data_IF_585058394021
#
_entry.id   IF_585058394021
#
_cell.length_a   1.000
_cell.length_b   1.000
_cell.length_c   1.000
_cell.angle_alpha   90.00
_cell.angle_beta   90.00
_cell.angle_gamma   90.00
#
_symmetry.space_group_name_H-M   'P 1'
#
loop_
_entity.id
_entity.type
_entity.pdbx_description
1 polymer ?
#
# COMPACT_ATOMS: atom_id res chain seq x y z
N UNK A 1 -18.17 -9.60 1.12
CA UNK A 1 -17.04 -8.88 -0.21
C UNK A 1 -16.35 -7.80 0.36
N UNK A 2 -15.01 -7.74 0.32
CA UNK A 2 -13.99 -6.50 1.19
C UNK A 2 -15.38 -4.96 0.80
N UNK A 3 -15.63 -4.83 -0.14
CA UNK A 3 -16.45 -3.67 -0.12
C UNK A 3 -17.37 -3.47 1.23
N UNK A 4 -17.94 -4.67 1.32
CA UNK A 4 -19.25 -4.54 2.43
C UNK A 4 -18.87 -4.02 3.83
N UNK A 5 -17.43 -4.73 4.47
CA UNK A 5 -16.65 -3.88 5.44
C UNK A 5 -16.58 -2.54 5.48
N UNK A 6 -15.77 -2.34 4.13
CA UNK A 6 -15.66 -1.15 4.22
C UNK A 6 -16.86 0.09 4.25
N UNK A 7 -17.73 0.00 3.76
CA UNK A 7 -19.18 0.37 3.97
C UNK A 7 -19.58 0.53 5.99
N UNK A 8 -19.38 -0.83 6.14
CA UNK A 8 -19.85 -1.17 7.50
C UNK A 8 -19.42 0.09 8.67
N UNK A 9 -17.32 0.08 8.17
CA UNK A 9 -16.89 0.78 9.02
C UNK A 9 -16.80 2.34 8.84
N UNK A 10 -17.23 2.35 7.74
CA UNK A 10 -17.59 4.07 6.98
C UNK A 10 -18.75 4.50 7.87
N UNK A 11 -19.69 3.55 8.13
CA UNK A 11 -21.42 3.65 8.68
C UNK A 11 -20.97 3.76 10.60
N UNK A 12 -20.08 3.07 10.72
CA UNK A 12 -19.76 3.03 12.28
C UNK A 12 -19.11 4.35 12.62
N UNK A 13 -17.58 4.53 12.18
CA UNK A 13 -16.50 6.16 12.46
C UNK A 13 -18.32 6.94 11.91
N UNK A 14 -19.27 7.24 11.35
CA UNK A 14 -20.25 8.36 11.29
C UNK A 14 -20.34 9.07 12.56
N UNK A 15 -21.28 7.42 13.07
CA UNK A 15 -21.84 7.79 14.54
C UNK A 15 -21.04 8.12 15.56
N UNK A 16 -19.95 7.75 15.44
CA UNK A 16 -18.84 8.85 16.42
C UNK A 16 -17.97 9.83 15.58
N UNK A 17 -18.71 11.17 16.18
CA UNK A 17 -18.66 12.66 15.90
C UNK A 17 -17.19 13.13 15.81
N UNK A 18 -15.82 12.81 16.59
CA UNK A 18 -14.83 13.14 17.36
C UNK A 18 -14.02 12.50 16.04
N UNK A 19 -14.07 11.47 15.44
CA UNK A 19 -13.14 10.71 15.13
C UNK A 19 -12.99 10.64 13.49
N UNK A 20 -13.60 10.86 12.50
CA UNK A 20 -13.32 11.33 10.95
C UNK A 20 -12.40 12.41 11.02
N UNK A 21 -12.75 13.67 11.20
CA UNK A 21 -12.17 14.90 11.23
C UNK A 21 -10.64 15.20 11.37
N UNK A 22 -10.13 14.00 12.00
CA UNK A 22 -8.85 13.80 12.11
C UNK A 22 -7.99 12.95 11.57
N UNK A 23 -8.64 12.93 11.05
CA UNK A 23 -8.17 11.68 9.88
C UNK A 23 -8.16 11.86 8.46
N UNK A 24 -8.87 13.10 8.08
CA UNK A 24 -9.05 13.72 6.77
C UNK A 24 -7.90 14.86 6.95
N UNK A 25 -6.64 14.84 6.83
CA UNK A 25 -6.10 16.25 6.84
C UNK A 25 -5.94 16.86 5.86
N UNK A 26 -7.21 17.34 5.80
CA UNK A 26 -8.00 18.68 5.03
C UNK A 26 -8.50 17.92 3.53
N UNK A 27 -8.78 16.72 3.63
CA UNK A 27 -9.34 15.95 2.57
C UNK A 27 -10.66 16.00 2.60
N UNK A 28 -11.27 16.45 3.89
CA UNK A 28 -12.85 16.46 4.09
C UNK A 28 -13.69 17.18 2.98
N UNK A 29 -13.13 17.99 2.01
CA UNK A 29 -13.46 19.01 0.91
C UNK A 29 -13.73 17.79 0.05
N UNK A 30 -13.10 16.83 -0.45
CA UNK A 30 -12.59 16.47 -1.85
C UNK A 30 -13.55 14.41 -1.70
N UNK A 31 -13.79 13.98 -0.75
CA UNK A 31 -14.79 13.00 -0.62
C UNK A 31 -16.26 13.10 -0.44
N UNK A 32 -16.57 12.66 -1.55
CA UNK A 32 -18.02 12.62 -2.00
C UNK A 32 -18.68 11.23 -1.63
N UNK A 33 -19.69 11.52 -1.27
CA UNK A 33 -20.83 10.30 -0.38
C UNK A 33 -21.59 9.84 -1.91
N UNK A 34 -21.28 8.64 -2.21
CA UNK A 34 -22.31 7.66 -2.58
C UNK A 34 -23.37 7.44 -2.82
N UNK A 35 -24.25 6.91 -4.22
CA UNK A 35 -25.74 6.19 -3.29
C UNK A 35 -25.47 4.98 -2.29
N UNK A 36 -24.39 4.22 -2.37
CA UNK A 36 -24.41 2.97 -1.50
C UNK A 36 -24.03 3.71 0.04
N UNK A 37 -24.04 4.73 -0.12
CA UNK A 37 -23.41 5.47 1.47
C UNK A 37 -21.88 5.47 1.61
N UNK A 38 -21.12 4.65 1.03
CA UNK A 38 -20.18 4.96 1.13
C UNK A 38 -19.22 6.87 0.79
N UNK A 39 -18.15 6.61 1.41
CA UNK A 39 -17.34 7.49 0.99
C UNK A 39 -16.53 7.25 -0.10
N UNK A 40 -16.21 8.19 -1.05
CA UNK A 40 -15.51 7.90 -2.08
C UNK A 40 -14.03 9.73 -2.38
N UNK A 41 -13.10 9.11 -3.24
CA UNK A 41 -12.21 9.95 -3.57
C UNK A 41 -12.24 9.82 -4.99
N UNK A 42 -12.87 10.74 -6.15
CA UNK A 42 -13.67 10.26 -6.88
C UNK A 42 -13.97 9.19 -7.37
N UNK A 43 -13.48 8.54 -8.00
CA UNK A 43 -13.87 6.58 -7.83
C UNK A 43 -13.57 6.19 -7.54
N UNK A 44 -13.24 6.02 -6.22
CA UNK A 44 -12.01 5.04 -5.39
C UNK A 44 -12.26 5.18 -4.24
N UNK A 45 -12.90 4.01 -3.68
CA UNK A 45 -13.79 3.65 -2.27
C UNK A 45 -12.28 4.11 -1.24
N UNK A 46 -12.95 4.94 -0.24
CA UNK A 46 -11.77 5.67 1.13
C UNK A 46 -11.51 4.20 2.18
N UNK A 47 -10.48 4.04 2.33
CA UNK A 47 -10.06 3.09 3.55
C UNK A 47 -9.87 3.40 4.39
N UNK A 48 -10.39 3.43 5.82
CA UNK A 48 -10.24 3.62 7.18
C UNK A 48 -8.49 3.18 7.43
N UNK A 49 -8.17 3.80 8.49
CA UNK A 49 -6.96 3.12 9.07
C UNK A 49 -7.31 2.38 10.34
N UNK A 50 -8.50 2.28 11.02
CA UNK A 50 -9.39 1.29 12.11
C UNK A 50 -9.90 -0.03 11.15
N UNK A 51 -10.01 -0.98 11.90
CA UNK A 51 -10.87 -2.36 11.60
C UNK A 51 -9.81 -3.39 10.94
N UNK A 52 -8.49 -2.78 10.42
CA UNK A 52 -7.55 -3.55 9.70
C UNK A 52 -8.12 -3.96 8.45
N UNK A 53 -8.68 -2.82 7.81
CA UNK A 53 -9.19 -3.03 6.81
C UNK A 53 -8.26 -3.14 5.10
N UNK A 54 -7.17 -2.24 5.64
CA UNK A 54 -5.77 -1.90 4.56
C UNK A 54 -5.33 -3.01 4.55
N UNK A 55 -5.11 -3.84 5.90
CA UNK A 55 -4.19 -5.25 5.93
C UNK A 55 -4.92 -6.01 5.31
N UNK A 56 -6.17 -6.23 5.14
CA UNK A 56 -7.09 -7.37 4.54
C UNK A 56 -6.91 -7.10 2.68
N UNK A 57 -7.13 -5.95 2.67
CA UNK A 57 -7.05 -5.61 0.88
C UNK A 57 -5.28 -5.92 0.84
N UNK A 58 -4.49 -5.47 1.15
CA UNK A 58 -3.10 -6.24 1.12
C UNK A 58 -2.69 -7.41 0.89
N UNK A 59 -3.30 -8.14 2.04
CA UNK A 59 -3.28 -9.68 1.91
C UNK A 59 -4.25 -10.64 1.05
N UNK A 60 -5.64 -10.17 0.63
CA UNK A 60 -6.31 -10.46 -0.86
C UNK A 60 -5.46 -9.77 -1.86
N UNK A 61 -4.92 -8.85 -2.09
CA UNK A 61 -4.14 -8.51 -2.79
C UNK A 61 -2.08 -9.27 -3.36
N UNK A 62 -1.84 -10.20 -2.81
CA UNK A 62 -0.38 -10.24 -2.12
C UNK A 62 -0.36 -11.89 -2.26
N UNK A 63 -1.43 -12.48 -1.21
CA UNK A 63 -1.71 -13.66 -0.78
C UNK A 63 -2.56 -14.67 -1.35
N UNK A 64 -4.05 -14.43 -2.31
CA UNK A 64 -4.16 -15.24 -3.02
C UNK A 64 -3.72 -16.45 -3.94
N UNK A 65 -3.76 -17.54 -4.11
CA UNK A 65 -3.10 -18.17 -4.49
C UNK A 65 -3.21 -17.79 -6.42
N UNK A 66 -3.83 -16.96 -6.93
CA UNK A 66 -3.95 -16.65 -8.04
C UNK A 66 -2.79 -15.17 -8.03
N UNK A 67 -2.73 -14.45 -7.17
CA UNK A 67 -1.82 -13.54 -7.34
C UNK A 67 -0.46 -13.32 -7.30
N UNK A 68 0.18 -14.30 -6.72
CA UNK A 68 1.50 -14.94 -6.68
C UNK A 68 2.50 -14.04 -6.41
N UNK A 69 2.29 -13.61 -4.91
CA UNK A 69 3.11 -12.58 -4.52
C UNK A 69 3.77 -11.29 -5.43
N UNK A 70 3.13 -10.47 -5.96
CA UNK A 70 3.16 -9.76 -6.85
C UNK A 70 3.67 -8.32 -5.80
N UNK A 71 5.17 -7.71 -6.74
CA UNK A 71 5.92 -6.77 -5.64
C UNK A 71 5.15 -5.78 -5.68
N UNK A 72 5.74 -4.54 -4.62
CA UNK A 72 4.86 -3.34 -4.66
C UNK A 72 4.50 -2.53 -5.58
N UNK A 73 5.16 -2.33 -6.56
CA UNK A 73 4.76 -1.92 -7.48
C UNK A 73 3.61 -1.90 -8.36
N UNK A 74 3.53 -3.53 -8.90
CA UNK A 74 2.24 -3.94 -9.29
C UNK A 74 1.10 -3.77 -8.56
N UNK A 75 1.20 -4.07 -6.98
CA UNK A 75 0.11 -4.10 -6.24
C UNK A 75 -0.61 -3.07 -5.80
N UNK A 76 0.15 -1.78 -6.15
CA UNK A 76 -0.30 -0.74 -6.31
C UNK A 76 -1.53 -0.35 -7.20
N UNK A 77 -1.00 -0.39 -8.66
CA UNK A 77 -1.32 -0.84 -9.45
C UNK A 77 -2.47 -1.50 -9.90
N UNK A 78 -3.06 -2.32 -9.39
CA UNK A 78 -3.77 -3.46 -8.66
C UNK A 78 -4.93 -2.82 -8.08
N UNK A 79 -4.75 -2.26 -6.90
CA UNK A 79 -5.64 -1.94 -5.91
C UNK A 79 -5.87 -0.24 -5.95
N UNK A 80 -4.95 0.48 -6.90
CA UNK A 80 -5.45 1.64 -7.11
C UNK A 80 -6.72 2.13 -7.52
N UNK A 81 -7.00 1.28 -8.07
CA UNK A 81 -8.33 1.55 -9.57
C UNK A 81 -9.73 1.20 -8.52
N UNK A 82 -9.54 0.79 -7.47
CA UNK A 82 -10.65 0.75 -6.70
C UNK A 82 -10.69 1.24 -5.31
N UNK A 83 -9.62 1.34 -4.79
CA UNK A 83 -9.70 1.51 -3.39
C UNK A 83 -8.31 3.00 -3.34
N UNK A 84 -8.79 3.79 -2.12
CA UNK A 84 -7.66 5.22 -1.97
C UNK A 84 -7.37 5.02 -0.27
N UNK A 85 -6.19 5.59 0.21
CA UNK A 85 -5.98 6.02 1.37
C UNK A 85 -4.68 6.67 1.31
N UNK A 86 -4.46 7.70 2.46
CA UNK A 86 -2.86 8.34 2.36
C UNK A 86 -1.83 7.68 2.95
N UNK A 87 -0.98 7.91 2.07
CA UNK A 87 0.43 6.71 2.18
C UNK A 87 0.01 5.41 1.55
N UNK A 88 -0.91 5.02 0.94
CA UNK A 88 -0.95 4.04 0.52
C UNK A 88 0.44 3.78 -0.22
N UNK A 89 1.12 4.15 -0.94
CA UNK A 89 2.10 3.35 -1.53
C UNK A 89 2.95 3.06 -0.51
N UNK A 90 3.48 3.87 0.30
CA UNK A 90 4.30 3.46 1.26
C UNK A 90 4.01 2.75 2.13
N UNK A 91 2.44 2.38 2.54
CA UNK A 91 2.15 1.68 3.52
C UNK A 91 2.43 -0.27 2.46
N UNK A 92 1.94 0.11 1.12
CA UNK A 92 1.83 -1.46 0.78
C UNK A 92 3.31 -1.77 0.39
N UNK A 93 4.66 -0.61 0.22
CA UNK A 93 6.04 -1.28 0.06
C UNK A 93 6.61 -1.63 1.44
N UNK A 94 6.10 -1.15 2.81
CA UNK A 94 6.24 -1.83 3.72
C UNK A 94 6.00 -2.92 4.26
N UNK A 95 4.32 -3.39 3.60
CA UNK A 95 3.96 -4.85 3.41
C UNK A 95 4.32 -5.81 3.06
N UNK A 96 4.41 -5.20 1.56
CA UNK A 96 5.58 -6.38 0.94
C UNK A 96 7.18 -6.47 0.84
N UNK A 97 7.77 -5.51 1.96
CA UNK A 97 8.88 -6.01 2.04
C UNK A 97 9.14 -6.84 3.17
N UNK A 98 8.36 -6.80 4.29
CA UNK A 98 7.97 -8.26 5.44
C UNK A 98 7.68 -9.25 4.96
N UNK A 99 7.30 -9.62 3.65
CA UNK A 99 6.88 -10.38 3.02
C UNK A 99 8.31 -11.49 2.96
N UNK A 100 8.92 -12.86 3.50
CA UNK A 100 9.92 -13.50 3.30
C UNK A 100 9.76 -14.67 1.96
N UNK A 101 8.68 -14.40 1.34
CA UNK A 101 8.60 -15.22 0.42
C UNK A 101 9.21 -14.12 -1.02
N UNK A 102 8.79 -13.18 -0.89
CA UNK A 102 9.14 -12.14 -1.80
C UNK A 102 10.87 -11.99 -1.35
N UNK A 103 10.96 -11.47 -0.12
CA UNK A 103 12.56 -11.64 0.02
C UNK A 103 13.51 -12.53 -0.50
N UNK A 104 13.08 -13.54 -0.13
CA UNK A 104 13.94 -14.84 -1.21
C UNK A 104 14.09 -14.64 -2.04
N UNK A 105 12.79 -14.80 -3.17
CA UNK A 105 12.89 -14.77 -4.59
C UNK A 105 13.69 -13.44 -5.38
N UNK A 106 13.75 -12.26 -4.45
CA UNK A 106 14.17 -11.40 -5.03
C UNK A 106 15.56 -11.14 -5.12
N UNK A 107 15.90 -11.47 -6.55
CA UNK A 107 16.97 -11.23 -6.86
C UNK A 107 17.95 -9.82 -6.80
N UNK A 108 18.97 -10.30 -6.27
CA UNK A 108 19.95 -8.81 -6.51
C UNK A 108 20.03 -8.16 -7.93
N UNK A 109 19.56 -6.62 -7.58
CA UNK A 109 19.83 -6.15 -9.40
C UNK A 109 20.86 -5.05 -9.26
N UNK A 110 21.39 -4.95 -8.01
CA UNK A 110 22.39 -4.57 -7.83
C UNK A 110 23.51 -4.59 -9.02
N UNK A 111 23.97 -3.96 -9.91
CA UNK A 111 25.43 -3.68 -9.63
C UNK A 111 26.65 -4.43 -9.21
N UNK A 112 27.40 -5.32 -9.65
CA UNK A 112 28.25 -5.92 -7.78
C UNK A 112 29.24 -4.65 -8.40
N UNK A 113 29.77 -4.23 -7.54
CA UNK A 113 30.54 -3.19 -7.23
C UNK A 113 32.25 -3.31 -8.16
N UNK A 114 31.92 -4.87 -8.98
CA UNK A 114 33.75 -4.93 -9.58
C UNK A 114 34.70 -5.22 -8.39
N UNK A 115 35.27 -6.02 -8.97
CA UNK A 115 37.25 -6.20 -8.49
C UNK A 115 37.76 -4.20 -8.35
N UNK A 116 37.74 -4.16 -6.86
CA UNK A 116 38.73 -2.81 -7.47
C UNK A 116 40.29 -3.57 -7.56
N UNK A 117 40.56 -2.87 -8.75
CA UNK A 117 41.98 -3.56 -9.11
C UNK A 117 43.20 -2.44 -8.80
N UNK A 118 43.87 -3.01 -7.66
CA UNK A 118 45.02 -2.19 -6.76
C UNK A 118 45.65 -1.66 -8.17
N UNK A 119 46.42 -0.10 -8.25
CA UNK A 119 47.33 0.24 -9.28
C UNK A 119 48.48 -0.57 -9.12
N UNK A 120 49.66 -0.69 -10.09
CA UNK A 120 50.95 -0.97 -9.46
C UNK A 120 51.10 0.17 -8.57
N UNK A 121 52.41 -0.05 -7.52
CA UNK A 121 53.33 0.64 -6.85
C UNK A 121 54.53 1.14 -7.51
N UNK A 122 54.10 2.30 -7.72
CA UNK A 122 55.51 2.71 -8.74
C UNK A 122 56.60 3.00 -8.29
N UNK A 123 57.86 2.38 -8.87
CA UNK A 123 59.20 2.21 -8.00
C UNK A 123 59.66 3.69 -8.32
N UNK A 124 59.75 4.38 -7.38
CA UNK A 124 61.03 5.56 -7.24
C UNK A 124 62.25 4.87 -7.92
N UNK A 125 62.65 6.18 -9.00
CA UNK A 125 64.28 5.93 -9.03
C UNK A 125 64.88 7.12 -8.39
#
# INVERSE_FOLDING_TARGET
>A
SIKAKILEAQSEASKNTSTPTKMLKGLDKKLERKEDGGLYLAEQIWVLVYGNLRTLIMNEAHATRYSVHPGAKKMYYDLRGLYWWPEMKKDIAMYVSKCLTCSKVKAEHQKPSGLIQQPEIPEWK
#
